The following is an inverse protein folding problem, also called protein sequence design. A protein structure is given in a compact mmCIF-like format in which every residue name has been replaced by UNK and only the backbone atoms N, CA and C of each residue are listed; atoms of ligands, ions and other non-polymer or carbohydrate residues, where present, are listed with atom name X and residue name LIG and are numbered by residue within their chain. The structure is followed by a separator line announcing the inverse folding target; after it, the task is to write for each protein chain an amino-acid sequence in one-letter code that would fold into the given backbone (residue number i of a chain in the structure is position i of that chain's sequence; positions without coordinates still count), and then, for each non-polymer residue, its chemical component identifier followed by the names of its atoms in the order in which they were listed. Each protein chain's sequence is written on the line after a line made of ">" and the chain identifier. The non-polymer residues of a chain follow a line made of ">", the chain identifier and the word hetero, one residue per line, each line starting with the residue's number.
data_IF_210747740212
#
_entry.id   IF_210747740212
#
_cell.length_a   1.000
_cell.length_b   1.000
_cell.length_c   1.000
_cell.angle_alpha   90.00
_cell.angle_beta   90.00
_cell.angle_gamma   90.00
#
_symmetry.space_group_name_H-M   'P 1'
#
loop_
_entity.id
_entity.type
_entity.pdbx_description
1 polymer ?
#
# COMPACT_ATOMS: atom_id res chain seq x y z
N UNK A 1 -13.30 15.80 -11.62
CA UNK A 1 -13.00 16.06 -10.56
C UNK A 1 -12.87 15.21 -9.55
N UNK A 2 -13.91 14.19 -9.72
CA UNK A 2 -13.66 12.96 -8.68
C UNK A 2 -12.74 11.70 -9.32
N UNK A 3 -12.33 11.82 -10.20
CA UNK A 3 -11.12 11.02 -10.83
C UNK A 3 -10.12 11.37 -9.87
N UNK A 4 -9.68 13.02 -10.04
CA UNK A 4 -8.94 13.69 -9.29
C UNK A 4 -8.53 13.44 -7.84
N UNK A 5 -9.61 13.25 -7.13
CA UNK A 5 -9.82 13.07 -5.88
C UNK A 5 -9.14 11.50 -5.28
N UNK A 6 -9.32 10.10 -6.66
CA UNK A 6 -8.68 9.13 -6.53
C UNK A 6 -7.21 9.15 -6.57
N UNK A 7 -6.63 10.06 -7.86
CA UNK A 7 -5.17 10.50 -8.14
C UNK A 7 -4.14 11.02 -6.87
N UNK A 8 -5.03 12.02 -6.00
CA UNK A 8 -4.79 12.62 -4.88
C UNK A 8 -4.64 11.48 -3.80
N UNK A 9 -6.01 10.93 -3.33
CA UNK A 9 -5.58 9.71 -2.28
C UNK A 9 -4.47 8.76 -2.93
N UNK A 10 -4.42 8.27 -3.78
CA UNK A 10 -3.46 7.55 -4.19
C UNK A 10 -2.08 8.13 -3.36
N UNK A 11 -1.60 9.61 -3.91
CA UNK A 11 -0.34 10.28 -3.70
C UNK A 11 -0.49 10.55 -2.40
N UNK A 12 -1.30 10.60 -1.53
CA UNK A 12 -1.25 11.13 -0.22
C UNK A 12 -1.15 10.30 0.16
N UNK A 13 -1.42 8.63 0.37
CA UNK A 13 -1.24 7.10 0.44
C UNK A 13 0.23 6.87 0.31
N UNK A 14 1.03 7.14 -0.95
CA UNK A 14 1.99 6.71 -1.41
C UNK A 14 3.16 7.83 -0.46
N UNK A 15 2.60 8.95 -0.84
CA UNK A 15 3.74 10.01 0.17
C UNK A 15 3.86 9.72 1.73
N UNK A 16 2.36 9.92 2.05
CA UNK A 16 2.53 10.05 3.77
C UNK A 16 2.71 8.53 3.84
N UNK A 17 3.17 7.34 3.47
CA UNK A 17 3.19 6.30 3.58
C UNK A 17 5.41 6.33 4.07
N UNK A 18 5.54 6.92 3.15
CA UNK A 18 7.94 7.15 3.00
C UNK A 18 7.68 8.00 3.85
N UNK A 19 7.12 9.54 3.93
CA UNK A 19 6.89 10.35 5.15
C UNK A 19 7.19 9.45 6.61
N UNK A 20 5.71 8.74 6.85
CA UNK A 20 5.65 8.45 8.34
C UNK A 20 6.74 7.07 8.63
N UNK A 21 7.18 6.49 7.29
CA UNK A 21 8.05 5.37 7.74
C UNK A 21 9.58 6.03 8.34
N UNK A 22 9.89 6.58 7.15
CA UNK A 22 10.97 7.43 7.33
C UNK A 22 11.29 8.38 8.50
N UNK A 23 10.15 8.81 9.13
CA UNK A 23 10.09 9.70 10.12
C UNK A 23 10.20 8.75 11.23
N UNK A 24 9.36 7.61 11.70
CA UNK A 24 9.16 6.89 12.67
C UNK A 24 10.78 6.21 12.73
N UNK A 25 10.73 5.57 11.91
CA UNK A 25 12.74 4.91 11.79
C UNK A 25 13.50 5.66 12.16
N UNK A 26 13.54 6.94 11.42
CA UNK A 26 14.30 7.88 12.41
C UNK A 26 14.03 8.15 13.86
N UNK A 27 13.43 8.07 14.50
CA UNK A 27 13.33 8.25 15.44
C UNK A 27 13.03 7.21 16.59
N UNK A 28 13.27 6.21 15.95
CA UNK A 28 13.42 4.75 16.32
C UNK A 28 15.00 4.27 16.82
N UNK A 29 16.16 5.82 16.24
CA UNK A 29 17.59 4.91 16.22
C UNK A 29 17.82 4.03 14.57
N UNK A 30 16.89 3.98 13.68
CA UNK A 30 17.10 3.32 12.44
C UNK A 30 17.57 4.60 11.35
N UNK A 31 18.74 4.16 11.32
CA UNK A 31 19.20 4.67 9.37
C UNK A 31 18.32 4.44 8.33
N UNK A 32 17.73 5.47 7.63
CA UNK A 32 17.23 5.12 6.41
C UNK A 32 18.39 5.60 5.33
N UNK A 33 18.14 4.67 4.69
CA UNK A 33 19.41 4.63 3.05
C UNK A 33 18.61 5.30 2.23
N UNK A 34 16.91 5.03 1.76
CA UNK A 34 16.40 5.44 0.97
C UNK A 34 15.29 5.98 0.82
N UNK A 35 14.82 6.87 0.53
CA UNK A 35 13.38 6.98 0.44
C UNK A 35 12.99 7.27 -1.51
N UNK A 36 12.22 6.47 -2.06
CA UNK A 36 11.94 5.94 -3.12
C UNK A 36 10.23 6.30 -3.18
N UNK A 37 10.02 7.71 -3.99
CA UNK A 37 8.56 7.88 -4.30
C UNK A 37 8.30 7.47 -6.00
N UNK A 38 7.59 6.45 -5.83
CA UNK A 38 7.20 5.94 -7.46
C UNK A 38 8.33 4.71 -7.87
N UNK A 39 7.87 4.02 -8.78
CA UNK A 39 8.74 2.59 -8.84
C UNK A 39 9.04 3.06 -10.65
N UNK A 40 9.88 2.42 -10.71
CA UNK A 40 10.91 2.44 -12.31
C UNK A 40 12.06 3.66 -12.07
N UNK A 41 12.49 3.67 -13.72
CA UNK A 41 13.42 4.42 -13.82
C UNK A 41 13.08 6.01 -13.24
N UNK A 42 13.88 6.34 -12.57
CA UNK A 42 14.44 7.97 -11.93
C UNK A 42 14.71 8.78 -12.64
N UNK A 43 13.45 9.42 -12.06
CA UNK A 43 13.26 11.30 -12.92
C UNK A 43 14.17 12.14 -12.22
N UNK A 44 13.72 11.96 -11.05
CA UNK A 44 14.72 12.71 -10.22
C UNK A 44 15.53 12.07 -9.01
N UNK A 45 16.53 12.84 -8.84
CA UNK A 45 17.23 11.86 -7.28
C UNK A 45 17.83 13.37 -6.50
N UNK A 46 17.58 13.10 -5.23
CA UNK A 46 18.91 14.41 -4.25
C UNK A 46 19.12 13.74 -3.23
N UNK A 47 19.87 14.52 -2.39
CA UNK A 47 20.42 13.51 -1.03
C UNK A 47 20.00 14.71 -0.09
N UNK A 48 19.23 14.43 0.98
CA UNK A 48 18.34 15.44 2.19
C UNK A 48 18.60 14.88 3.76
N UNK A 49 20.02 15.11 4.17
CA UNK A 49 20.41 14.85 5.42
C UNK A 49 20.77 13.48 5.53
N UNK A 50 22.14 13.25 4.46
CA UNK A 50 22.35 11.99 4.28
C UNK A 50 21.21 10.75 3.83
N UNK A 51 20.14 10.97 3.41
CA UNK A 51 18.87 10.31 3.00
C UNK A 51 18.62 10.55 1.73
N UNK A 52 18.70 9.15 0.78
CA UNK A 52 18.72 9.27 -1.03
C UNK A 52 17.21 9.40 -1.24
N UNK A 53 16.84 10.89 -1.83
CA UNK A 53 14.73 10.85 -2.16
C UNK A 53 14.83 11.12 -3.67
N UNK A 54 14.54 9.69 -4.17
CA UNK A 54 14.18 9.51 -5.52
C UNK A 54 12.34 9.77 -6.04
N UNK A 55 12.55 10.25 -7.11
CA UNK A 55 11.10 9.99 -7.53
C UNK A 55 11.27 8.95 -8.69
N UNK A 56 10.66 7.93 -9.14
CA UNK A 56 10.30 7.09 -9.96
C UNK A 56 9.44 7.92 -11.11
N UNK A 57 9.65 7.03 -12.34
CA UNK A 57 8.32 7.50 -13.40
C UNK A 57 7.05 6.91 -13.30
N UNK A 58 6.90 5.95 -12.47
CA UNK A 58 5.47 4.72 -12.45
C UNK A 58 4.89 4.84 -11.02
N UNK A 59 3.77 5.32 -11.09
CA UNK A 59 3.31 6.00 -9.94
C UNK A 59 2.13 5.09 -9.56
N UNK A 60 2.90 3.89 -9.22
CA UNK A 60 2.87 2.40 -9.08
C UNK A 60 3.04 1.91 -7.46
N UNK A 61 3.89 2.72 -6.56
CA UNK A 61 3.97 2.30 -5.38
C UNK A 61 5.40 3.27 -4.56
N UNK A 62 5.70 2.98 -3.50
CA UNK A 62 6.71 4.03 -2.70
C UNK A 62 7.66 2.81 -1.86
N UNK A 63 8.61 3.13 -1.47
CA UNK A 63 9.53 2.24 -0.29
C UNK A 63 10.14 3.03 0.06
N UNK A 64 10.78 2.78 1.43
CA UNK A 64 11.59 3.42 2.47
C UNK A 64 12.67 2.01 2.85
N UNK A 65 13.82 2.62 2.10
CA UNK A 65 14.99 1.24 2.38
C UNK A 65 16.06 1.38 3.45
N UNK A 66 15.93 0.40 4.16
CA UNK A 66 17.19 -0.11 5.40
C UNK A 66 18.57 -0.47 4.88
N UNK A 67 19.52 -0.17 5.80
CA UNK A 67 20.89 -0.50 5.28
C UNK A 67 20.49 -2.25 5.95
N UNK A 68 21.56 -2.95 4.97
CA UNK A 68 21.76 -4.81 5.60
C UNK A 68 22.70 -4.37 7.07
N UNK A 69 22.30 -5.53 7.55
CA UNK A 69 22.85 -5.88 8.59
C UNK A 69 24.37 -6.20 9.00
N UNK A 70 24.44 -7.01 7.42
CA UNK A 70 25.95 -7.62 6.88
C UNK A 70 25.69 -7.33 5.51
N UNK A 71 26.34 -6.50 4.82
CA UNK A 71 25.90 -6.63 2.76
C UNK A 71 26.61 -7.86 2.86
N UNK A 72 27.59 -8.65 3.25
CA UNK A 72 28.03 -9.64 2.63
C UNK A 72 27.19 -11.42 2.33
N UNK A 73 26.62 -11.05 3.91
CA UNK A 73 25.17 -12.20 4.02
C UNK A 73 24.42 -12.51 3.05
N UNK A 74 24.03 -14.08 2.31
CA UNK A 74 23.33 -14.09 1.51
C UNK A 74 22.06 -13.69 1.72
N UNK A 75 21.56 -13.33 2.91
CA UNK A 75 19.99 -13.55 3.61
C UNK A 75 19.47 -12.32 3.81
N UNK A 76 20.31 -11.12 3.12
CA UNK A 76 19.79 -9.81 3.21
C UNK A 76 19.25 -8.98 4.03
N UNK A 77 19.09 -9.37 5.16
CA UNK A 77 18.68 -8.79 6.74
C UNK A 77 19.07 -7.50 6.63
N UNK A 78 17.73 -6.05 6.89
CA UNK A 78 18.19 -5.10 7.09
C UNK A 78 18.30 -4.15 8.67
N UNK A 79 18.82 -3.83 8.70
CA UNK A 79 18.87 -3.22 10.25
C UNK A 79 17.10 -3.21 10.77
N UNK A 80 16.29 -2.78 9.87
CA UNK A 80 14.66 -2.95 10.38
C UNK A 80 14.33 -4.55 10.91
N UNK A 81 14.88 -5.56 9.97
CA UNK A 81 14.39 -6.55 9.98
C UNK A 81 14.70 -6.86 11.43
N UNK A 82 16.49 -6.41 12.30
CA UNK A 82 16.56 -6.84 13.20
C UNK A 82 16.27 -6.12 14.55
N UNK A 83 15.66 -4.85 14.38
CA UNK A 83 14.79 -4.04 15.11
C UNK A 83 13.72 -4.86 15.84
N UNK A 84 13.38 -4.11 17.09
CA UNK A 84 12.24 -4.77 18.14
C UNK A 84 11.39 -5.19 17.52
N UNK A 85 10.26 -5.93 17.80
CA UNK A 85 8.97 -6.46 17.28
C UNK A 85 7.92 -5.03 16.93
N UNK A 86 7.92 -4.35 18.27
CA UNK A 86 7.39 -2.99 18.32
C UNK A 86 7.70 -1.82 17.47
N UNK A 87 8.82 -1.78 16.96
CA UNK A 87 9.21 -0.79 16.28
C UNK A 87 8.96 -1.70 15.14
N UNK A 88 8.97 -2.33 14.52
CA UNK A 88 8.92 -3.36 13.06
C UNK A 88 7.21 -3.12 13.07
N UNK A 89 6.66 -3.43 13.79
CA UNK A 89 4.94 -3.40 14.28
C UNK A 89 4.38 -1.75 13.66
N UNK A 90 4.98 -1.02 14.39
CA UNK A 90 4.60 0.09 14.31
C UNK A 90 5.08 0.95 13.11
N UNK A 91 6.34 0.64 12.07
CA UNK A 91 6.49 1.27 10.41
C UNK A 91 5.65 0.34 9.48
N UNK A 92 5.00 -0.72 9.48
CA UNK A 92 4.91 -1.82 8.63
C UNK A 92 2.80 -1.27 9.17
N UNK A 93 1.97 -0.54 10.63
CA UNK A 93 0.72 -0.12 10.49
C UNK A 93 0.67 0.93 10.30
N UNK A 94 1.35 1.60 11.32
CA UNK A 94 1.29 3.38 11.63
C UNK A 94 0.75 4.05 10.52
N UNK A 95 1.46 4.25 9.09
CA UNK A 95 1.17 4.64 7.49
C UNK A 95 -0.56 4.65 7.13
N UNK A 96 -0.87 2.88 7.27
CA UNK A 96 -2.15 3.03 6.91
C UNK A 96 -2.95 2.79 8.15
N UNK A 97 -2.86 2.93 9.32
CA UNK A 97 -3.51 3.58 10.48
C UNK A 97 -3.87 4.82 9.87
N UNK A 98 -2.83 5.84 9.97
CA UNK A 98 -3.28 7.30 9.62
C UNK A 98 -4.37 7.44 8.26
N UNK A 99 -3.70 7.21 7.43
CA UNK A 99 -4.76 7.09 6.18
C UNK A 99 -6.29 6.77 6.60
N UNK A 100 -6.29 4.85 7.24
CA UNK A 100 -7.68 4.89 7.20
C UNK A 100 -8.25 5.89 8.40
N UNK A 101 -7.51 6.63 9.13
CA UNK A 101 -8.67 7.53 9.91
C UNK A 101 -8.93 8.86 9.30
N UNK A 102 -7.84 9.60 8.21
CA UNK A 102 -8.44 10.57 7.10
C UNK A 102 -9.35 10.28 6.90
N UNK A 103 -9.45 9.34 6.21
CA UNK A 103 -10.98 8.38 5.27
C UNK A 103 -12.30 8.22 6.49
N UNK A 104 -12.09 7.77 7.86
CA UNK A 104 -13.17 7.94 8.71
C UNK A 104 -13.99 9.50 9.35
N UNK A 105 -12.75 10.38 9.12
CA UNK A 105 -13.23 11.61 9.69
C UNK A 105 -13.58 11.86 8.79
N UNK A 106 -13.46 11.48 7.06
CA UNK A 106 -15.09 11.80 6.29
C UNK A 106 -15.85 11.14 6.44
N UNK A 107 -16.09 10.04 6.26
CA UNK A 107 -16.75 9.05 5.86
C UNK A 107 -18.11 8.27 7.21
N UNK A 108 -17.41 9.18 8.40
CA UNK A 108 -17.82 8.90 9.77
C UNK A 108 -16.98 6.89 9.90
N UNK A 109 -16.82 6.67 11.37
CA UNK A 109 -16.11 6.04 12.13
C UNK A 109 -17.03 4.58 11.33
N UNK A 110 -18.39 4.48 11.55
CA UNK A 110 -19.12 3.26 11.06
C UNK A 110 -19.24 3.03 10.18
N UNK A 111 -19.67 3.75 8.64
CA UNK A 111 -19.36 3.28 7.55
C UNK A 111 -18.00 3.01 6.58
N UNK A 112 -17.27 4.15 7.68
CA UNK A 112 -15.44 4.19 7.19
C UNK A 112 -14.74 2.42 7.73
N UNK A 113 -15.19 2.09 8.82
CA UNK A 113 -15.21 0.72 9.32
C UNK A 113 -15.67 -0.37 8.30
N UNK A 114 -16.78 -0.08 8.03
CA UNK A 114 -17.86 -1.13 6.94
C UNK A 114 -16.74 -1.22 5.52
N UNK A 115 -16.52 -0.25 5.24
CA UNK A 115 -15.85 -0.23 3.74
C UNK A 115 -14.51 -0.54 3.69
N UNK A 116 -13.83 -0.55 5.08
CA UNK A 116 -12.24 -0.86 5.32
C UNK A 116 -12.62 -2.54 5.56
N UNK A 117 -13.52 -3.05 6.43
CA UNK A 117 -13.27 -4.49 6.53
C UNK A 117 -13.84 -5.42 5.18
N UNK A 118 -15.15 -4.80 4.49
CA UNK A 118 -15.42 -5.52 2.78
C UNK A 118 -13.88 -5.26 1.94
N UNK A 119 -12.89 -4.55 2.07
CA UNK A 119 -12.04 -4.34 1.33
C UNK A 119 -11.10 -5.01 1.36
N UNK A 120 -10.83 -5.58 2.70
CA UNK A 120 -10.22 -6.62 2.41
C UNK A 120 -10.92 -8.21 1.68
N UNK A 121 -11.80 -8.24 1.40
CA UNK A 121 -12.28 -9.23 0.60
C UNK A 121 -12.57 -8.80 -0.84
N UNK A 122 -13.51 -7.71 -0.76
CA UNK A 122 -13.76 -7.01 -2.05
C UNK A 122 -12.47 -6.94 -3.17
N UNK A 123 -11.37 -6.15 -2.51
CA UNK A 123 -10.25 -5.78 -3.51
C UNK A 123 -9.31 -7.57 -4.11
N UNK A 124 -9.13 -8.56 -3.62
CA UNK A 124 -8.86 -9.57 -3.99
C UNK A 124 -9.92 -10.34 -4.96
N UNK A 125 -11.14 -10.28 -4.37
CA UNK A 125 -12.42 -11.02 -4.82
C UNK A 125 -12.55 -10.60 -6.26
N UNK A 126 -12.56 -8.89 -6.42
CA UNK A 126 -13.00 -8.51 -7.57
C UNK A 126 -11.71 -8.38 -8.84
N UNK A 127 -10.58 -8.95 -8.51
CA UNK A 127 -9.63 -9.32 -9.12
C UNK A 127 -9.46 -10.26 -9.54
N UNK A 128 -9.66 -11.49 -8.46
CA UNK A 128 -9.96 -13.10 -9.16
C UNK A 128 -11.60 -13.29 -9.99
N UNK A 129 -12.11 -12.88 -9.39
CA UNK A 129 -13.60 -12.94 -10.01
C UNK A 129 -13.64 -11.90 -11.15
N UNK A 130 -12.61 -11.67 -11.57
CA UNK A 130 -13.26 -10.20 -12.76
C UNK A 130 -14.00 -10.22 -14.15
N UNK A 131 -14.62 -11.64 -14.47
CA UNK A 131 -16.43 -11.20 -15.58
C UNK A 131 -16.86 -11.35 -14.49
N UNK A 132 -17.30 -11.26 -13.68
CA UNK A 132 -18.43 -11.28 -12.69
C UNK A 132 -18.38 -10.37 -11.61
N UNK A 133 -17.91 -10.48 -10.60
CA UNK A 133 -18.09 -9.55 -9.17
C UNK A 133 -16.97 -8.24 -9.65
N UNK A 134 -15.74 -8.88 -10.79
CA UNK A 134 -15.20 -7.67 -10.32
C UNK A 134 -16.14 -6.13 -11.62
N UNK A 135 -16.18 -6.86 -12.62
CA UNK A 135 -17.55 -6.29 -13.18
C UNK A 135 -18.14 -5.36 -12.68
N UNK A 136 -19.14 -6.07 -12.05
CA UNK A 136 -20.21 -5.32 -11.14
C UNK A 136 -19.70 -4.01 -10.52
N UNK A 137 -18.50 -4.75 -9.63
CA UNK A 137 -17.64 -3.73 -8.55
C UNK A 137 -17.18 -2.14 -9.94
N UNK A 138 -16.84 -2.68 -11.21
CA UNK A 138 -16.45 -1.42 -11.83
C UNK A 138 -17.84 -0.76 -12.12
N UNK A 139 -18.58 -1.13 -12.40
CA UNK A 139 -20.29 -0.75 -12.45
C UNK A 139 -20.02 0.08 -11.23
N UNK A 140 -20.58 -0.29 -10.25
CA UNK A 140 -20.70 0.48 -8.66
C UNK A 140 -19.54 1.52 -8.76
N UNK A 141 -18.09 1.94 -9.16
CA UNK A 141 -17.58 2.84 -9.05
C UNK A 141 -17.58 3.68 -9.85
N UNK A 142 -18.12 3.28 -11.17
CA UNK A 142 -18.69 4.69 -12.38
C UNK A 142 -19.86 5.01 -11.66
N UNK A 143 -20.84 4.45 -11.23
CA UNK A 143 -21.81 5.08 -10.72
C UNK A 143 -21.58 6.12 -9.45
N UNK A 144 -20.88 5.80 -8.49
CA UNK A 144 -20.03 6.18 -7.13
C UNK A 144 -19.40 7.55 -8.03
N UNK A 145 -18.83 7.62 -9.09
CA UNK A 145 -17.86 8.20 -9.62
C UNK A 145 -18.84 9.93 -10.40
N UNK A 146 -19.92 9.09 -10.38
CA UNK A 146 -20.95 10.64 -11.22
C UNK A 146 -22.25 10.78 -9.84
N UNK A 147 -21.76 9.83 -8.80
CA UNK A 147 -23.42 10.55 -7.92
C UNK A 147 -22.50 10.90 -6.62
N UNK A 148 -21.59 10.81 -6.21
CA UNK A 148 -20.75 11.08 -4.94
C UNK A 148 -19.71 12.12 -5.03
N UNK A 149 -19.73 13.46 -4.13
CA UNK A 149 -18.70 14.07 -4.17
C UNK A 149 -17.14 13.62 -4.07
N UNK A 150 -16.49 14.01 -4.90
CA UNK A 150 -15.15 14.35 -5.17
C UNK A 150 -14.43 13.60 -3.39
N UNK A 151 -14.95 14.30 -2.31
CA UNK A 151 -14.32 14.26 -1.35
C UNK A 151 -14.43 12.38 -0.07
N UNK A 152 -15.68 12.31 -0.78
CA UNK A 152 -16.04 11.26 -0.55
C UNK A 152 -15.29 9.90 -1.54
N UNK A 153 -15.36 10.09 -2.64
CA UNK A 153 -13.95 9.32 -3.72
C UNK A 153 -13.08 9.53 -2.67
N UNK A 154 -12.49 10.43 -2.68
CA UNK A 154 -10.93 10.07 -2.00
C UNK A 154 -11.03 9.47 -0.74
N UNK A 155 -11.97 9.72 0.27
CA UNK A 155 -11.88 9.32 1.74
C UNK A 155 -12.09 7.44 0.84
N UNK A 156 -13.14 7.13 0.40
CA UNK A 156 -12.94 5.51 0.31
C UNK A 156 -11.55 4.79 -0.36
N UNK A 157 -10.81 5.89 -1.56
CA UNK A 157 -9.94 5.18 -1.63
C UNK A 157 -8.81 5.18 -1.07
N UNK A 158 -9.13 6.29 0.32
CA UNK A 158 -8.11 6.24 1.25
C UNK A 158 -8.10 5.07 2.26
N UNK A 159 -9.57 4.44 2.33
CA UNK A 159 -9.41 3.33 3.02
C UNK A 159 -9.67 1.86 2.52
N UNK A 160 -9.86 2.16 1.20
CA UNK A 160 -9.49 0.96 0.37
C UNK A 160 -7.70 0.47 -0.10
N UNK A 161 -7.33 1.72 -0.20
CA UNK A 161 -5.55 1.38 -0.08
C UNK A 161 -5.41 1.27 1.65
N UNK A 162 -5.64 1.78 2.64
CA UNK A 162 -5.33 1.32 4.02
C UNK A 162 -5.60 -0.31 4.13
N UNK A 163 -6.97 -0.83 3.45
CA UNK A 163 -6.77 -2.16 3.90
C UNK A 163 -6.37 -3.61 2.96
N UNK A 164 -5.86 -2.70 2.04
CA UNK A 164 -5.19 -3.51 0.73
C UNK A 164 -3.76 -3.49 1.43
N UNK A 165 -2.87 -2.57 1.75
CA UNK A 165 -1.36 -2.85 2.49
C UNK A 165 -1.75 -3.16 3.42
N UNK A 166 -2.48 -3.64 4.45
CA UNK A 166 -2.89 -4.14 5.32
C UNK A 166 -2.84 -5.32 5.27
N UNK A 167 -3.50 -5.90 4.06
CA UNK A 167 -3.58 -7.75 3.76
C UNK A 167 -2.01 -8.71 3.89
N UNK A 168 -2.17 -9.54 4.28
CA UNK A 168 -1.24 -10.45 4.85
C UNK A 168 -0.55 -11.32 3.80
N UNK A 169 -0.41 -10.37 2.39
CA UNK A 169 0.46 -10.64 1.85
C UNK A 169 1.79 -10.48 0.98
N UNK A 170 2.74 -11.22 0.80
CA UNK A 170 3.97 -10.44 1.05
C UNK A 170 4.06 -9.47 0.00
N UNK A 171 5.31 -8.99 0.06
CA UNK A 171 5.56 -7.44 -0.18
C UNK A 171 4.67 -6.43 0.00
N UNK A 172 3.71 -6.31 0.53
CA UNK A 172 2.93 -6.05 1.34
C UNK A 172 2.86 -5.47 2.85
N UNK A 173 2.84 -4.33 3.60
CA UNK A 173 2.90 -4.16 5.44
C UNK A 173 2.24 -5.09 6.27
N UNK A 174 1.35 -5.25 5.46
CA UNK A 174 0.75 -6.12 6.01
C UNK A 174 0.92 -8.26 6.61
N UNK A 175 1.84 -8.31 5.49
CA UNK A 175 3.16 -9.44 5.88
C UNK A 175 4.07 -8.93 6.77
N UNK A 176 4.90 -7.57 6.64
CA UNK A 176 5.71 -7.36 7.57
C UNK A 176 4.91 -7.10 8.92
N UNK A 177 3.84 -7.57 8.79
CA UNK A 177 3.06 -6.47 10.69
C UNK A 177 2.69 -8.12 10.91
N UNK A 178 2.42 -9.37 10.26
CA UNK A 178 2.24 -10.70 10.58
C UNK A 178 3.87 -10.98 11.19
N UNK A 179 4.88 -10.78 10.60
CA UNK A 179 6.00 -11.04 10.54
C UNK A 179 6.31 -11.18 11.74
N UNK A 180 6.29 -9.47 12.59
CA UNK A 180 6.69 -8.84 13.60
C UNK A 180 6.08 -9.54 14.87
N UNK A 181 4.46 -9.56 14.41
CA UNK A 181 3.89 -10.80 15.37
C UNK A 181 3.89 -12.32 15.71
N UNK A 182 4.52 -12.72 14.86
CA UNK A 182 5.06 -14.37 14.72
C UNK A 182 6.57 -14.17 15.72
N UNK A 183 7.54 -13.26 14.94
CA UNK A 183 8.96 -12.86 15.62
C UNK A 183 9.69 -14.27 14.64
N UNK A 184 9.53 -14.05 13.22
CA UNK A 184 10.09 -14.86 12.14
C UNK A 184 9.83 -14.42 10.82
N UNK A 185 10.70 -14.98 9.92
CA UNK A 185 10.09 -14.00 8.54
C UNK A 185 9.23 -15.07 7.83
N UNK A 186 8.08 -15.27 7.13
CA UNK A 186 7.71 -15.65 6.33
C UNK A 186 8.48 -16.49 5.43
N UNK A 187 7.92 -17.86 4.92
CA UNK A 187 8.97 -19.18 4.03
C UNK A 187 9.34 -18.07 2.89
N UNK A 188 10.27 -18.26 2.14
CA UNK A 188 10.39 -17.44 0.85
C UNK A 188 9.65 -18.02 -0.54
N UNK A 189 8.78 -19.35 0.02
CA UNK A 189 7.97 -19.78 -0.97
C UNK A 189 6.46 -19.22 -1.04
N UNK A 190 6.50 -18.52 -0.05
CA UNK A 190 5.30 -17.27 0.56
C UNK A 190 5.76 -16.50 -0.18
N UNK A 191 6.57 -15.77 0.10
CA UNK A 191 7.25 -14.60 -1.05
C UNK A 191 7.08 -14.50 -2.65
N UNK A 192 7.51 -15.59 -2.88
CA UNK A 192 7.34 -16.14 -4.50
C UNK A 192 5.73 -15.92 -4.79
N UNK A 193 4.88 -16.77 -4.17
CA UNK A 193 3.28 -16.77 -4.25
C UNK A 193 2.70 -15.25 -4.40
N UNK A 194 3.21 -14.62 -3.07
CA UNK A 194 2.58 -13.03 -2.91
C UNK A 194 3.08 -12.08 -3.96
N UNK A 195 4.47 -12.43 -4.78
CA UNK A 195 4.83 -11.89 -5.78
C UNK A 195 4.00 -12.10 -6.81
N UNK A 196 3.73 -12.96 -7.48
CA UNK A 196 2.51 -13.35 -8.31
C UNK A 196 1.46 -13.40 -8.36
N UNK A 197 0.62 -13.31 -6.90
CA UNK A 197 -0.39 -13.00 -6.71
C UNK A 197 -1.25 -11.59 -6.67
N UNK A 198 -0.30 -10.70 -6.24
CA UNK A 198 -0.54 -9.19 -6.29
C UNK A 198 -0.75 -8.78 -8.03
N UNK A 199 0.31 -9.34 -8.87
CA UNK A 199 0.46 -8.50 -10.33
C UNK A 199 -0.92 -9.52 -10.69
N UNK A 200 -1.05 -10.89 -10.33
CA UNK A 200 -2.10 -11.79 -10.95
C UNK A 200 -3.91 -10.67 -10.94
N UNK A 201 -3.87 -10.31 -9.45
CA UNK A 201 -4.56 -9.21 -9.25
C UNK A 201 -5.20 -8.25 -9.70
N UNK A 202 -3.95 -7.63 -9.85
CA UNK A 202 -4.11 -6.34 -10.93
C UNK A 202 -4.19 -6.74 -12.19
N UNK A 203 -3.85 -7.18 -12.60
CA UNK A 203 -4.38 -7.90 -14.30
C UNK A 203 -5.83 -8.67 -14.55
N UNK A 204 -6.09 -9.22 -13.37
CA UNK A 204 -7.91 -9.47 -13.33
C UNK A 204 -8.53 -8.17 -13.44
N UNK A 205 -7.92 -7.38 -12.27
CA UNK A 205 -8.73 -5.94 -12.15
C UNK A 205 -8.80 -4.91 -13.77
N UNK A 206 -7.54 -5.56 -14.28
CA UNK A 206 -7.68 -4.50 -15.63
C UNK A 206 -8.61 -5.41 -16.64
N UNK A 207 -8.34 -6.82 -16.41
CA UNK A 207 -9.78 -7.19 -17.55
C UNK A 207 -11.28 -7.09 -17.02
N UNK A 208 -11.44 -7.14 -15.63
CA UNK A 208 -12.58 -6.51 -15.32
C UNK A 208 -12.97 -5.50 -15.95
N UNK A 209 -12.44 -4.19 -15.51
CA UNK A 209 -12.38 -2.58 -16.29
C UNK A 209 -12.78 -3.04 -17.38
N UNK A 210 -11.68 -3.36 -18.68
CA UNK A 210 -12.47 -3.78 -20.17
C UNK A 210 -13.53 -4.22 -20.20
N UNK A 211 -13.71 -5.47 -19.39
CA UNK A 211 -14.87 -6.32 -19.97
C UNK A 211 -15.95 -5.69 -19.64
N UNK A 212 -16.32 -4.37 -18.93
CA UNK A 212 -17.09 -3.49 -18.43
C UNK A 212 -17.67 -2.68 -19.89
N UNK A 213 -16.30 -2.15 -20.68
CA UNK A 213 -16.55 -1.27 -21.63
C UNK A 213 -16.61 -2.37 -22.84
N UNK A 214 -16.43 -3.09 -22.95
CA UNK A 214 -16.85 -4.09 -24.14
C UNK A 214 -18.63 -4.91 -23.95
N UNK A 215 -19.29 -4.38 -22.86
CA UNK A 215 -20.38 -4.90 -23.19
C UNK A 215 -21.26 -4.23 -23.25
#
# INVERSE_FOLDING_TARGET
>A
MSVLAIVCAVIVTLVGHCVLVAALARRAGIEVSRVSIFYGPRILETTIGGVTVELGLLPLGSYVAFPQVDPEAADGKTVLDAAPRSTRLMLAVTPYAVTLALGLLVLGPVDGLRAFGRAFIQLPAGGFLFFKYGRELVGSVVEALATLSPLVIGALTLVKLSAFNLLPLPTLSGARAVEALIGRSLPVGAFAAGALLVPLCALGWIAAIVSYWLA
#
